data_IF_897917647398
#
_entry.id   IF_897917647398
#
_cell.length_a   1.000
_cell.length_b   1.000
_cell.length_c   1.000
_cell.angle_alpha   90.00
_cell.angle_beta   90.00
_cell.angle_gamma   90.00
#
_symmetry.space_group_name_H-M   'P 1'
#
loop_
_entity.id
_entity.type
_entity.pdbx_description
1 polymer ?
#
# COMPACT_ATOMS: atom_id res chain seq x y z
N UNK A 1 18.91 28.79 10.16
CA UNK A 1 17.97 27.72 9.36
C UNK A 1 19.34 27.13 8.81
N UNK A 2 19.21 25.77 9.04
CA UNK A 2 20.42 25.19 8.22
C UNK A 2 19.50 24.58 7.07
N UNK A 3 20.41 24.88 5.93
CA UNK A 3 19.59 24.68 4.77
C UNK A 3 19.81 22.91 4.16
N UNK A 4 18.83 23.03 4.89
CA UNK A 4 18.27 21.14 4.84
C UNK A 4 18.05 20.98 2.97
N UNK A 5 17.88 21.60 2.36
CA UNK A 5 18.05 21.18 0.43
C UNK A 5 18.56 22.39 0.03
N UNK A 6 18.38 21.83 -1.50
CA UNK A 6 19.17 23.00 -2.52
C UNK A 6 17.88 24.05 -3.28
N UNK A 7 18.44 25.02 -4.12
CA UNK A 7 17.30 25.51 -5.10
C UNK A 7 16.53 24.75 -5.54
N UNK A 8 14.94 25.43 -6.24
CA UNK A 8 14.60 24.67 -6.47
C UNK A 8 15.00 24.28 -7.88
N UNK A 9 15.84 25.32 -8.95
CA UNK A 9 16.17 25.25 -10.08
C UNK A 9 17.49 23.61 -9.70
N UNK A 10 17.71 23.84 -9.02
CA UNK A 10 18.68 22.71 -9.24
C UNK A 10 18.43 21.38 -8.80
N UNK A 11 16.83 21.58 -7.88
CA UNK A 11 16.12 20.17 -7.78
C UNK A 11 15.38 19.62 -8.78
N UNK A 12 14.76 20.56 -9.30
CA UNK A 12 14.36 20.38 -11.10
C UNK A 12 15.15 19.32 -12.04
N UNK A 13 16.67 19.49 -11.82
CA UNK A 13 17.66 18.77 -12.60
C UNK A 13 18.24 17.79 -12.01
N UNK A 14 18.12 17.21 -10.58
CA UNK A 14 18.69 16.62 -9.41
C UNK A 14 17.65 14.98 -9.34
N UNK A 15 19.09 14.23 -10.07
CA UNK A 15 18.24 12.74 -11.07
C UNK A 15 18.80 11.63 -9.88
N UNK A 16 18.84 12.11 -8.73
CA UNK A 16 19.41 11.25 -7.42
C UNK A 16 21.28 10.75 -7.36
N UNK A 17 21.57 9.95 -6.48
CA UNK A 17 22.68 9.88 -6.29
C UNK A 17 23.46 8.45 -6.63
N UNK A 18 21.75 7.64 -6.67
CA UNK A 18 22.03 6.14 -7.01
C UNK A 18 21.64 5.62 -8.39
N UNK A 19 22.71 5.23 -9.31
CA UNK A 19 22.29 4.69 -10.55
C UNK A 19 20.81 3.59 -10.50
N UNK A 20 20.66 3.81 -11.48
CA UNK A 20 19.47 2.58 -11.66
C UNK A 20 20.14 1.32 -11.80
N UNK A 21 20.26 0.61 -11.50
CA UNK A 21 20.29 -0.87 -11.79
C UNK A 21 20.04 -1.57 -13.63
N UNK A 22 21.03 -1.77 -14.38
CA UNK A 22 20.95 -2.58 -15.59
C UNK A 22 19.87 -3.09 -15.70
N UNK A 23 19.39 -4.32 -14.54
CA UNK A 23 18.96 -5.20 -14.36
C UNK A 23 17.33 -4.75 -13.87
N UNK A 24 17.09 -3.71 -13.85
CA UNK A 24 15.84 -2.92 -13.17
C UNK A 24 14.76 -3.57 -13.70
N UNK A 25 14.70 -3.62 -14.82
CA UNK A 25 13.02 -3.67 -15.88
C UNK A 25 12.95 -5.41 -15.34
N UNK A 26 13.71 -5.94 -16.42
CA UNK A 26 13.60 -7.38 -15.63
C UNK A 26 13.39 -7.97 -14.71
N UNK A 27 13.96 -7.49 -13.19
CA UNK A 27 14.09 -7.60 -11.83
C UNK A 27 12.29 -7.61 -11.72
N UNK A 28 11.92 -6.37 -11.95
CA UNK A 28 10.63 -6.15 -11.88
C UNK A 28 9.57 -6.73 -12.52
N UNK A 29 9.71 -6.51 -13.83
CA UNK A 29 8.96 -7.86 -14.66
C UNK A 29 9.26 -9.13 -14.43
N UNK A 30 10.37 -9.46 -13.80
CA UNK A 30 9.94 -10.97 -13.15
C UNK A 30 9.11 -11.03 -11.97
N UNK A 31 9.69 -10.01 -11.05
CA UNK A 31 8.67 -10.12 -9.88
C UNK A 31 7.61 -9.90 -9.77
N UNK A 32 6.76 -9.51 -11.07
CA UNK A 32 5.39 -8.73 -10.85
C UNK A 32 5.11 -10.45 -11.96
N UNK A 33 5.85 -10.87 -12.68
CA UNK A 33 5.12 -11.99 -13.07
C UNK A 33 4.67 -13.28 -12.11
N UNK A 34 5.75 -13.76 -10.95
CA UNK A 34 5.30 -14.42 -9.63
C UNK A 34 4.54 -13.76 -9.03
N UNK A 35 4.55 -12.25 -8.86
CA UNK A 35 3.33 -12.00 -7.93
C UNK A 35 1.47 -12.18 -8.99
N UNK A 36 1.81 -12.31 -10.08
CA UNK A 36 0.39 -12.90 -10.84
C UNK A 36 0.21 -13.70 -10.65
N UNK A 37 0.80 -14.81 -10.11
CA UNK A 37 0.87 -16.47 -10.47
C UNK A 37 0.37 -17.03 -8.96
N UNK A 38 0.12 -15.84 -7.99
CA UNK A 38 -0.05 -16.23 -6.99
C UNK A 38 -1.77 -16.02 -6.51
N UNK A 39 -2.37 -17.12 -6.19
CA UNK A 39 -3.71 -17.02 -6.26
C UNK A 39 -3.68 -16.33 -4.68
N UNK A 40 -4.40 -15.00 -4.96
CA UNK A 40 -4.38 -14.15 -3.36
C UNK A 40 -5.51 -14.50 -2.22
N UNK A 41 -6.41 -15.63 -2.69
CA UNK A 41 -6.93 -15.88 -1.42
C UNK A 41 -7.80 -15.18 -0.35
N UNK A 42 -8.48 -14.11 -1.14
CA UNK A 42 -8.45 -12.77 -0.12
C UNK A 42 -10.23 -13.51 0.70
N UNK A 43 -9.98 -12.92 2.14
CA UNK A 43 -10.94 -13.43 2.96
C UNK A 43 -11.28 -12.16 3.64
N UNK A 44 -12.55 -12.18 3.98
CA UNK A 44 -13.21 -10.56 4.56
C UNK A 44 -14.12 -10.88 5.66
N UNK A 45 -13.73 -10.52 7.02
CA UNK A 45 -14.55 -10.44 8.17
C UNK A 45 -14.70 -9.20 8.57
N UNK A 46 -15.85 -8.85 8.93
CA UNK A 46 -16.43 -7.53 9.90
C UNK A 46 -15.57 -7.30 10.83
N UNK A 47 -14.85 -6.17 10.64
CA UNK A 47 -14.41 -5.36 11.64
C UNK A 47 -15.27 -4.82 13.13
N UNK A 48 -14.59 -5.16 13.82
CA UNK A 48 -15.19 -4.38 14.97
C UNK A 48 -15.72 -2.93 14.94
N UNK A 49 -14.32 -2.34 14.81
CA UNK A 49 -15.00 -0.79 14.42
C UNK A 49 -15.77 -0.81 13.04
N UNK A 50 -17.24 -0.05 13.03
CA UNK A 50 -17.75 0.24 12.04
C UNK A 50 -18.25 1.76 11.83
N UNK A 51 -18.35 2.08 10.81
CA UNK A 51 -18.98 3.65 10.39
C UNK A 51 -20.68 3.36 9.94
N UNK A 52 -21.29 4.90 10.28
CA UNK A 52 -22.33 4.78 9.47
C UNK A 52 -22.32 5.09 8.07
N UNK A 53 -21.10 5.69 7.66
CA UNK A 53 -20.98 5.98 6.21
C UNK A 53 -19.97 4.87 5.40
N UNK A 54 -19.46 3.90 5.99
CA UNK A 54 -18.42 3.20 5.19
C UNK A 54 -18.68 1.98 6.43
N UNK A 55 -18.17 0.87 5.61
CA UNK A 55 -18.57 -0.60 5.90
C UNK A 55 -16.89 -1.06 6.19
N UNK A 56 -16.39 -1.37 6.83
CA UNK A 56 -15.14 -1.63 7.21
C UNK A 56 -14.74 -3.01 7.95
N UNK A 57 -13.52 -3.83 6.95
CA UNK A 57 -13.29 -5.14 7.14
C UNK A 57 -11.67 -5.53 7.41
N UNK A 58 -11.95 -6.28 8.02
CA UNK A 58 -9.93 -6.68 8.05
C UNK A 58 -10.08 -7.37 7.52
N UNK A 59 -9.01 -7.54 6.03
CA UNK A 59 -8.79 -8.30 4.87
C UNK A 59 -7.52 -9.17 5.16
N UNK A 60 -7.35 -10.40 4.49
CA UNK A 60 -6.27 -11.08 4.45
C UNK A 60 -6.50 -11.50 2.70
N UNK A 61 -4.92 -10.96 2.69
CA UNK A 61 -4.75 -11.91 1.49
C UNK A 61 -3.05 -12.15 1.78
N UNK A 62 -2.80 -13.69 0.24
CA UNK A 62 -1.85 -14.34 0.21
C UNK A 62 -1.17 -13.52 -1.01
N UNK A 63 0.34 -13.27 -0.40
CA UNK A 63 1.08 -12.99 -1.25
C UNK A 63 2.60 -13.72 -2.17
N UNK A 64 3.27 -13.05 -2.77
CA UNK A 64 4.71 -13.96 -2.46
C UNK A 64 4.86 -15.04 -1.92
N UNK A 65 5.40 -16.21 -1.88
CA UNK A 65 6.21 -16.96 -1.26
C UNK A 65 4.95 -17.27 -0.22
N UNK A 66 3.65 -17.67 -0.21
CA UNK A 66 2.74 -17.63 1.13
C UNK A 66 2.63 -16.71 2.20
N UNK A 67 3.09 -15.16 2.12
CA UNK A 67 3.16 -14.49 2.62
C UNK A 67 1.45 -14.30 2.93
N UNK A 68 1.28 -13.96 4.18
CA UNK A 68 -0.48 -13.77 4.42
C UNK A 68 -0.08 -12.31 5.22
N UNK A 69 -1.16 -11.29 4.08
CA UNK A 69 -1.09 -10.08 4.32
C UNK A 69 -2.20 -9.25 5.48
N UNK A 70 -2.30 -8.57 6.15
CA UNK A 70 -3.28 -8.05 6.32
C UNK A 70 -3.80 -6.66 5.81
N UNK A 71 -4.81 -6.25 5.69
CA UNK A 71 -5.22 -4.70 5.16
C UNK A 71 -6.46 -4.18 6.00
N UNK A 72 -6.52 -3.60 6.25
CA UNK A 72 -8.19 -2.61 6.93
C UNK A 72 -8.41 -2.01 5.30
N UNK A 73 -9.50 -2.95 5.23
CA UNK A 73 -10.89 -2.49 4.02
C UNK A 73 -11.52 -2.02 4.46
N UNK A 74 -12.26 -0.22 3.75
CA UNK A 74 -12.99 0.41 4.03
C UNK A 74 -13.96 0.53 2.58
N UNK A 75 -15.26 0.26 2.43
CA UNK A 75 -15.83 1.01 1.20
C UNK A 75 -17.32 1.74 1.86
N UNK A 76 -17.62 2.49 0.92
CA UNK A 76 -18.54 3.98 1.19
C UNK A 76 -19.51 2.65 1.17
N UNK A 77 -21.33 3.33 2.15
CA UNK A 77 -22.31 2.15 2.27
C UNK A 77 -22.98 3.44 0.98
N UNK A 78 -23.55 2.18 0.52
CA UNK A 78 -24.89 2.71 -0.73
C UNK A 78 -24.74 3.24 -1.52
N UNK A 79 -23.51 3.69 -2.25
CA UNK A 79 -22.50 3.49 -3.28
C UNK A 79 -23.26 2.74 -5.01
N UNK A 80 -23.16 3.04 -6.02
CA UNK A 80 -23.67 2.33 -6.78
C UNK A 80 -22.27 2.98 -7.94
N UNK A 81 -21.94 1.74 -8.59
CA UNK A 81 -21.15 2.66 -9.90
C UNK A 81 -19.87 2.30 -9.12
N UNK A 82 -18.67 2.48 -9.98
CA UNK A 82 -17.25 2.86 -9.71
C UNK A 82 -16.71 4.20 -9.40
N UNK A 83 -15.98 3.62 -8.43
CA UNK A 83 -15.65 4.98 -7.38
C UNK A 83 -13.98 4.82 -7.18
N UNK A 84 -13.24 5.99 -7.03
CA UNK A 84 -11.83 5.91 -6.73
C UNK A 84 -11.55 5.45 -6.05
N UNK A 85 -9.80 4.11 -5.95
CA UNK A 85 -9.86 3.69 -4.51
C UNK A 85 -8.07 4.18 -4.53
N UNK A 86 -8.29 4.40 -3.14
CA UNK A 86 -7.15 5.21 -2.61
C UNK A 86 -6.45 3.42 -1.43
N UNK A 87 -4.79 3.58 -1.92
CA UNK A 87 -3.79 2.51 -1.54
C UNK A 87 -2.90 3.28 -0.40
N UNK A 88 -3.10 2.91 0.80
CA UNK A 88 -1.95 3.84 1.72
C UNK A 88 -1.11 2.84 2.98
N UNK A 89 -0.02 2.79 2.27
CA UNK A 89 0.80 2.02 3.11
C UNK A 89 1.18 3.12 4.62
N UNK A 90 1.66 2.45 5.77
CA UNK A 90 1.95 2.84 7.11
C UNK A 90 3.99 3.05 6.72
N UNK A 91 4.55 4.14 7.32
CA UNK A 91 5.87 4.57 7.51
C UNK A 91 6.32 3.27 8.55
N UNK A 92 7.83 3.95 8.28
CA UNK A 92 8.58 2.93 9.28
C UNK A 92 7.81 3.15 10.65
N UNK A 93 8.77 1.90 11.29
CA UNK A 93 7.73 1.95 12.63
C UNK A 93 5.94 1.89 12.75
N UNK A 94 5.07 2.31 11.69
CA UNK A 94 3.98 2.10 12.22
C UNK A 94 3.43 0.58 11.73
N UNK A 95 2.34 0.42 11.89
CA UNK A 95 1.47 -0.29 11.88
C UNK A 95 0.01 -0.12 11.42
N UNK A 96 -1.07 -1.21 10.46
CA UNK A 96 -2.40 -0.75 10.79
C UNK A 96 -3.45 -0.95 11.44
N UNK A 97 -3.17 -1.57 12.95
CA UNK A 97 -3.80 -2.23 13.51
C UNK A 97 -4.17 -0.94 14.93
N UNK A 98 -5.49 -0.76 14.51
CA UNK A 98 -5.75 0.04 15.44
C UNK A 98 -4.90 0.25 16.69
N UNK A 99 -4.44 1.18 17.24
CA UNK A 99 -4.42 1.42 18.77
C UNK A 99 -5.76 1.13 19.29
N UNK A 100 -6.13 0.11 20.00
CA UNK A 100 -6.95 0.15 21.17
C UNK A 100 -6.61 0.81 21.97
N UNK A 101 -7.61 1.98 21.72
CA UNK A 101 -7.69 3.10 22.98
C UNK A 101 -8.09 2.41 24.44
N UNK A 102 -6.71 3.77 24.96
CA UNK A 102 -6.96 3.42 26.57
C UNK A 102 -7.78 4.01 26.91
#
# INVERSE_FOLDING_TARGET
MPLLDMPIKELEQYNGVNPRPADFDEYWDKAIAEMKQVDPQVTLTEAEFQSPIAECYDMYFTGVNGARIYVKYLRPRNITGKIPAVLQFHGYQGNCRSRKGR
#
